data_IF_291718228782
#
_entry.id   IF_291718228782
#
_cell.length_a   1.000
_cell.length_b   1.000
_cell.length_c   1.000
_cell.angle_alpha   90.00
_cell.angle_beta   90.00
_cell.angle_gamma   90.00
#
_symmetry.space_group_name_H-M   'P 1'
#
loop_
_entity.id
_entity.type
_entity.pdbx_description
1 polymer ?
#
# COMPACT_ATOMS: atom_id res chain seq x y z
N UNK A 1 32.81 -26.81 -10.78
CA UNK A 1 31.41 -26.17 -10.61
C UNK A 1 31.49 -24.57 -10.74
N UNK A 2 31.37 -23.89 -12.41
CA UNK A 2 31.50 -22.70 -11.78
C UNK A 2 30.08 -22.30 -11.73
N UNK A 3 29.56 -21.55 -11.13
CA UNK A 3 28.65 -21.16 -10.63
C UNK A 3 27.93 -20.10 -11.56
N UNK A 4 26.74 -20.13 -12.55
CA UNK A 4 26.42 -19.54 -13.43
C UNK A 4 25.42 -18.37 -13.25
N UNK A 5 25.19 -18.16 -12.06
CA UNK A 5 24.07 -17.30 -11.38
C UNK A 5 25.09 -16.21 -10.68
N UNK A 6 24.89 -15.54 -11.15
CA UNK A 6 25.80 -14.30 -9.67
C UNK A 6 24.72 -13.39 -8.75
N UNK A 7 24.64 -13.89 -7.37
CA UNK A 7 23.54 -12.97 -6.70
C UNK A 7 24.17 -11.77 -6.21
N UNK A 8 24.01 -10.79 -6.60
CA UNK A 8 24.58 -8.95 -6.45
C UNK A 8 23.94 -8.56 -5.72
N UNK A 9 24.34 -8.47 -4.24
CA UNK A 9 23.54 -7.46 -3.55
C UNK A 9 24.33 -6.71 -3.40
N UNK A 10 23.67 -5.18 -4.10
CA UNK A 10 24.16 -4.02 -3.69
C UNK A 10 22.78 -3.30 -3.22
N UNK A 11 22.99 -2.71 -2.67
CA UNK A 11 21.56 -2.02 -1.85
C UNK A 11 21.74 -0.58 -2.31
N UNK A 12 22.78 0.14 -2.72
CA UNK A 12 22.57 1.51 -3.37
C UNK A 12 22.39 1.36 -4.71
N UNK A 13 22.06 0.39 -5.11
CA UNK A 13 21.89 0.84 -7.29
C UNK A 13 19.97 0.23 -7.41
N UNK A 14 19.06 -0.08 -5.73
CA UNK A 14 17.69 0.17 -5.50
C UNK A 14 17.58 1.40 -5.48
N UNK A 15 18.04 2.35 -5.15
CA UNK A 15 17.10 3.32 -4.66
C UNK A 15 15.80 4.02 -5.72
N UNK A 16 15.71 2.84 -7.18
CA UNK A 16 14.62 3.34 -7.69
C UNK A 16 13.00 2.77 -7.10
N UNK A 17 13.39 1.68 -6.50
CA UNK A 17 12.15 1.10 -5.34
C UNK A 17 11.58 2.55 -4.27
N UNK A 18 12.45 3.59 -4.16
CA UNK A 18 11.88 4.54 -3.48
C UNK A 18 10.89 4.97 -4.01
N UNK A 19 10.41 5.05 -5.52
CA UNK A 19 9.31 5.75 -6.11
C UNK A 19 7.96 4.87 -5.59
N UNK A 20 7.88 3.58 -5.36
CA UNK A 20 7.12 2.91 -5.05
C UNK A 20 6.79 2.78 -4.06
N UNK A 21 7.98 2.57 -3.05
CA UNK A 21 7.48 3.48 -1.21
C UNK A 21 6.89 4.75 -1.35
N UNK A 22 7.23 5.62 -2.22
CA UNK A 22 7.00 6.70 -2.18
C UNK A 22 4.92 6.84 -2.33
N UNK A 23 4.67 6.17 -3.34
CA UNK A 23 3.29 5.93 -3.56
C UNK A 23 2.51 5.28 -2.95
N UNK A 24 2.93 4.28 -2.01
CA UNK A 24 2.19 3.63 -1.11
C UNK A 24 2.08 4.50 -0.06
N UNK A 25 3.04 5.13 0.45
CA UNK A 25 2.82 6.17 1.46
C UNK A 25 1.86 7.01 1.48
N UNK A 26 0.80 7.47 2.99
CA UNK A 26 -0.18 8.21 2.82
C UNK A 26 0.23 9.08 3.97
N UNK A 27 -0.99 9.97 4.34
CA UNK A 27 -0.74 10.86 5.18
C UNK A 27 -1.26 10.39 6.12
N UNK A 28 -2.46 10.17 6.64
CA UNK A 28 -3.38 9.42 7.61
C UNK A 28 -4.74 8.53 6.59
N UNK A 29 -4.97 7.67 7.73
CA UNK A 29 -6.27 6.28 7.65
C UNK A 29 -7.53 7.45 7.89
N UNK A 30 -8.91 7.12 7.50
CA UNK A 30 -9.71 7.26 8.21
C UNK A 30 -11.09 6.31 8.32
N UNK A 31 -11.56 5.38 8.67
CA UNK A 31 -12.34 4.51 9.10
C UNK A 31 -13.72 5.09 8.38
N UNK A 32 -14.21 4.30 7.50
CA UNK A 32 -15.40 4.67 6.94
C UNK A 32 -16.50 3.11 6.08
N UNK A 33 -17.26 3.17 5.73
CA UNK A 33 -18.13 2.02 4.95
C UNK A 33 -18.39 2.08 3.98
N UNK A 34 -18.78 1.70 3.10
CA UNK A 34 -19.59 1.60 1.82
C UNK A 34 -21.34 1.47 2.11
N UNK A 35 -22.16 2.71 2.18
CA UNK A 35 -23.46 3.01 2.07
C UNK A 35 -24.22 2.48 0.63
N UNK A 36 -24.56 1.18 0.46
CA UNK A 36 -25.04 0.55 -0.17
C UNK A 36 -25.72 -0.42 0.21
N UNK A 37 -26.80 -0.80 -0.73
CA UNK A 37 -27.55 -2.31 -0.61
C UNK A 37 -26.63 -3.71 -0.65
N UNK A 38 -25.68 -3.91 -0.46
CA UNK A 38 -24.93 -5.12 -1.00
C UNK A 38 -24.34 -6.22 0.17
N UNK A 39 -25.39 -5.83 1.05
CA UNK A 39 -25.60 -6.66 2.24
C UNK A 39 -23.98 -6.85 3.71
N UNK A 40 -22.85 -6.50 3.07
CA UNK A 40 -21.76 -6.89 3.50
C UNK A 40 -21.09 -5.60 4.40
N UNK A 41 -21.95 -4.87 5.01
CA UNK A 41 -21.22 -4.00 6.33
C UNK A 41 -19.78 -3.58 6.54
N UNK A 42 -19.01 -3.76 5.52
CA UNK A 42 -17.69 -4.19 5.64
C UNK A 42 -17.46 -2.52 6.55
N UNK A 43 -16.04 -2.89 7.25
CA UNK A 43 -15.04 -1.60 7.74
C UNK A 43 -14.30 -1.35 6.80
N UNK A 44 -13.64 -0.20 6.56
CA UNK A 44 -12.82 0.13 5.45
C UNK A 44 -12.05 0.97 6.46
N UNK A 45 -10.48 1.37 5.76
CA UNK A 45 -9.59 2.38 6.12
C UNK A 45 -9.55 3.34 4.64
N UNK A 46 -10.11 3.99 4.82
CA UNK A 46 -9.56 5.08 3.71
C UNK A 46 -8.79 5.79 3.82
N UNK A 47 -7.39 5.57 2.94
CA UNK A 47 -6.09 6.53 2.86
C UNK A 47 -6.50 7.93 2.24
N UNK A 48 -5.42 8.61 2.66
CA UNK A 48 -5.93 9.96 2.12
C UNK A 48 -4.02 10.54 1.84
N UNK A 49 -3.91 11.24 1.12
CA UNK A 49 -2.43 11.25 0.23
C UNK A 49 -2.47 12.65 0.01
N UNK A 50 -1.65 13.89 0.40
CA UNK A 50 -1.56 15.00 -0.04
C UNK A 50 -2.85 15.94 -0.15
N UNK A 51 -3.76 14.99 0.83
CA UNK A 51 -4.98 15.93 1.26
C UNK A 51 -6.29 15.53 0.23
N UNK A 52 -5.84 14.24 -0.54
CA UNK A 52 -6.87 13.60 -1.15
C UNK A 52 -7.06 12.07 -1.31
N UNK A 53 -8.05 11.70 -1.42
CA UNK A 53 -8.54 10.55 -1.37
C UNK A 53 -8.08 9.53 -2.18
N UNK A 54 -7.02 8.74 -1.83
CA UNK A 54 -6.72 8.14 -3.00
C UNK A 54 -6.65 6.15 -3.12
N UNK A 55 -7.07 5.60 -2.14
CA UNK A 55 -7.67 4.04 -2.31
C UNK A 55 -8.26 3.90 -1.20
N UNK A 56 -8.44 2.69 -0.58
CA UNK A 56 -9.36 2.09 0.34
C UNK A 56 -8.62 0.17 0.21
N UNK A 57 -8.77 -0.01 2.19
CA UNK A 57 -8.47 -1.75 2.32
C UNK A 57 -9.51 -2.04 3.47
N UNK A 58 -9.63 -2.75 3.22
CA UNK A 58 -10.60 -3.70 4.55
C UNK A 58 -9.94 -3.37 5.99
N UNK A 59 -10.50 -2.56 6.75
CA UNK A 59 -10.09 -2.87 8.27
C UNK A 59 -10.05 -4.42 8.75
N UNK A 60 -9.21 -4.98 9.65
CA UNK A 60 -9.13 -6.21 9.84
C UNK A 60 -9.66 -6.37 11.48
N UNK A 61 -9.83 -5.27 12.40
CA UNK A 61 -9.78 -5.08 13.80
C UNK A 61 -11.61 -4.94 14.19
N UNK A 62 -12.59 -5.96 13.55
CA UNK A 62 -14.13 -6.18 14.12
C UNK A 62 -14.25 -6.41 15.56
#
# INVERSE_FOLDING_TARGET
MATWIQDIVNPAKRGWEEFYRNRWQYDKTVRSTHGNNCTGGCSWMVYVKDGIITWELQAIDY
#
